data_IF_768532939282
#
_entry.id   IF_768532939282
#
_cell.length_a   1.000
_cell.length_b   1.000
_cell.length_c   1.000
_cell.angle_alpha   90.00
_cell.angle_beta   90.00
_cell.angle_gamma   90.00
#
_symmetry.space_group_name_H-M   'P 1'
#
loop_
_entity.id
_entity.type
_entity.pdbx_description
1 polymer ?
#
# COMPACT_ATOMS: atom_id res chain seq x y z
N UNK A 1 18.98 -1.06 22.55
CA UNK A 1 17.60 -0.83 23.09
C UNK A 1 16.60 -1.09 22.09
N UNK A 2 15.73 -2.10 22.26
CA UNK A 2 14.58 -2.45 21.78
C UNK A 2 13.46 -1.27 21.24
N UNK A 3 13.21 -0.90 20.38
CA UNK A 3 12.61 -0.01 20.23
C UNK A 3 11.24 0.10 20.53
N UNK A 4 10.59 0.91 21.11
CA UNK A 4 9.97 0.94 22.29
C UNK A 4 8.35 0.90 20.82
N UNK A 5 7.22 0.27 21.33
CA UNK A 5 5.94 0.19 20.26
C UNK A 5 5.48 1.41 20.21
N UNK A 6 5.00 1.68 18.94
CA UNK A 6 4.40 2.79 19.19
C UNK A 6 2.93 3.21 19.77
N UNK A 7 2.73 4.33 19.81
CA UNK A 7 1.58 4.49 20.62
C UNK A 7 0.65 4.69 19.33
N UNK A 8 -0.56 3.92 19.54
CA UNK A 8 -1.74 3.88 18.65
C UNK A 8 -3.12 5.12 18.80
N UNK A 9 -2.99 5.75 18.24
CA UNK A 9 -4.01 7.20 18.16
C UNK A 9 -5.36 6.48 16.70
N UNK A 10 -6.84 6.06 17.37
CA UNK A 10 -7.86 5.35 16.71
C UNK A 10 -9.11 6.99 16.94
N UNK A 11 -8.96 6.90 15.53
CA UNK A 11 -9.55 8.35 15.32
C UNK A 11 -10.97 8.05 14.33
N UNK A 12 -12.64 8.16 14.92
CA UNK A 12 -13.70 7.35 14.00
C UNK A 12 -13.94 8.27 13.61
N UNK A 13 -14.28 8.47 12.30
CA UNK A 13 -15.30 9.49 11.03
C UNK A 13 -16.70 9.71 11.68
N UNK A 14 -16.92 10.87 10.97
CA UNK A 14 -18.02 11.85 11.18
C UNK A 14 -19.19 10.44 11.68
N UNK A 15 -19.94 11.53 12.77
CA UNK A 15 -20.59 11.58 13.72
C UNK A 15 -20.60 10.47 14.53
N UNK A 16 -19.16 10.09 14.66
CA UNK A 16 -18.83 9.12 15.54
C UNK A 16 -18.05 9.60 16.79
N UNK A 17 -18.06 8.77 17.88
CA UNK A 17 -17.18 9.42 18.78
C UNK A 17 -15.75 8.53 19.35
N UNK A 18 -14.76 8.53 19.94
CA UNK A 18 -13.89 7.72 20.19
C UNK A 18 -13.97 6.52 20.72
N UNK A 19 -15.16 6.30 21.43
CA UNK A 19 -15.48 4.94 22.09
C UNK A 19 -16.05 4.17 21.33
N UNK A 20 -16.47 4.49 20.29
CA UNK A 20 -16.51 3.54 18.69
C UNK A 20 -15.30 2.64 18.16
N UNK A 21 -13.78 2.73 18.55
CA UNK A 21 -12.94 2.30 18.88
C UNK A 21 -12.37 1.38 19.34
N UNK A 22 -13.58 1.56 20.82
CA UNK A 22 -13.42 0.62 22.14
C UNK A 22 -12.91 -0.82 22.14
N UNK A 23 -13.71 -1.63 21.13
CA UNK A 23 -13.48 -3.45 20.92
C UNK A 23 -12.17 -3.30 20.41
N UNK A 24 -11.48 -2.30 19.40
CA UNK A 24 -10.42 -2.39 18.85
C UNK A 24 -9.39 -2.08 19.82
N UNK A 25 -9.31 -0.60 19.76
CA UNK A 25 -8.69 -0.60 21.38
C UNK A 25 -8.30 -1.35 22.75
N UNK A 26 -9.42 -1.78 23.07
CA UNK A 26 -8.91 -2.91 24.29
C UNK A 26 -8.56 -4.31 23.38
N UNK A 27 -8.85 -4.74 22.09
CA UNK A 27 -7.63 -5.99 21.70
C UNK A 27 -6.42 -5.70 21.30
N UNK A 28 -5.79 -4.25 20.98
CA UNK A 28 -4.73 -3.78 21.03
C UNK A 28 -3.98 -3.75 22.23
N UNK A 29 -4.31 -3.02 23.40
CA UNK A 29 -4.42 -3.01 24.81
C UNK A 29 -3.54 -4.72 25.31
N UNK A 30 -4.48 -5.51 25.13
CA UNK A 30 -4.87 -6.83 25.71
C UNK A 30 -3.46 -7.56 25.05
N UNK A 31 -3.00 -7.21 24.08
CA UNK A 31 -1.95 -7.42 22.98
C UNK A 31 -0.41 -6.55 23.34
N UNK A 32 -0.49 -5.70 24.22
CA UNK A 32 0.78 -4.63 24.85
C UNK A 32 0.83 -3.51 24.32
N UNK A 33 0.23 -2.99 23.44
CA UNK A 33 -0.15 -2.02 22.68
C UNK A 33 -0.68 -0.75 23.55
N UNK A 34 -0.41 0.82 23.53
CA UNK A 34 -0.75 1.50 24.24
C UNK A 34 -1.82 2.16 23.10
N UNK A 35 -2.81 1.99 23.45
CA UNK A 35 -4.07 2.76 22.44
C UNK A 35 -4.80 3.30 23.06
N UNK A 36 -5.01 4.66 22.17
CA UNK A 36 -6.25 5.73 22.26
C UNK A 36 -6.99 6.05 21.71
N UNK A 37 -8.56 6.34 21.75
CA UNK A 37 -9.04 6.54 21.50
C UNK A 37 -9.43 7.91 21.30
N UNK A 38 -9.57 9.13 19.95
CA UNK A 38 -9.84 10.51 20.08
C UNK A 38 -11.42 10.50 19.74
N UNK A 39 -11.93 12.06 20.29
CA UNK A 39 -13.19 12.13 19.86
C UNK A 39 -12.99 13.54 18.91
N UNK A 40 -13.07 13.81 17.82
CA UNK A 40 -12.96 15.18 17.12
C UNK A 40 -14.18 15.94 17.85
N UNK A 41 -13.51 17.44 18.10
CA UNK A 41 -14.42 18.54 17.98
C UNK A 41 -15.66 18.42 17.24
N UNK A 42 -15.44 18.38 16.01
CA UNK A 42 -16.69 18.56 15.11
C UNK A 42 -17.96 17.68 15.60
N UNK A 43 -17.31 16.22 15.96
CA UNK A 43 -18.75 15.11 16.09
C UNK A 43 -19.41 15.51 17.46
N UNK A 44 -20.36 15.86 17.84
CA UNK A 44 -21.33 16.63 18.74
C UNK A 44 -20.72 17.66 19.22
N UNK A 45 -19.62 18.33 19.11
CA UNK A 45 -19.19 19.72 19.92
C UNK A 45 -19.53 21.07 19.36
N UNK A 46 -18.73 21.57 19.25
CA UNK A 46 -19.01 23.27 18.66
C UNK A 46 -19.91 23.20 16.86
N UNK A 47 -20.55 23.99 16.93
CA UNK A 47 -20.92 23.56 15.68
C UNK A 47 -20.10 24.33 14.17
N UNK A 48 -19.42 25.56 14.56
CA UNK A 48 -17.85 26.37 14.17
C UNK A 48 -16.59 25.07 14.21
N UNK A 49 -16.99 24.26 14.13
CA UNK A 49 -15.71 23.60 14.37
C UNK A 49 -15.48 22.74 13.01
N UNK A 50 -14.10 23.39 12.52
CA UNK A 50 -13.56 23.21 11.35
C UNK A 50 -12.43 21.90 11.14
N UNK A 51 -12.00 21.01 9.85
CA UNK A 51 -11.43 19.99 10.13
C UNK A 51 -10.08 20.77 10.79
N UNK A 52 -9.73 21.69 10.22
CA UNK A 52 -8.40 22.41 10.86
C UNK A 52 -8.80 22.50 12.74
N UNK A 53 -9.90 22.65 13.10
CA UNK A 53 -9.53 22.43 14.28
C UNK A 53 -9.37 21.06 15.39
N UNK A 54 -9.78 20.09 13.98
CA UNK A 54 -9.85 18.47 14.75
C UNK A 54 -8.47 18.54 14.45
N UNK A 55 -7.65 19.03 13.54
CA UNK A 55 -6.58 18.75 13.17
C UNK A 55 -5.91 19.43 14.31
N UNK A 56 -5.96 20.66 15.07
CA UNK A 56 -5.25 21.20 16.04
C UNK A 56 -5.70 20.10 17.13
N UNK A 57 -6.83 19.31 17.65
CA UNK A 57 -6.75 19.00 18.68
C UNK A 57 -6.16 17.70 18.74
N UNK A 58 -5.56 16.77 17.48
CA UNK A 58 -5.12 15.77 17.46
C UNK A 58 -3.93 16.50 18.07
N UNK A 59 -3.20 17.39 16.96
CA UNK A 59 -1.48 18.15 17.49
C UNK A 59 -1.65 18.14 18.94
N UNK A 60 -2.22 19.04 19.50
CA UNK A 60 -2.42 19.78 20.37
C UNK A 60 -2.57 19.12 21.86
N UNK A 61 -3.40 17.78 21.53
CA UNK A 61 -3.71 16.94 22.59
C UNK A 61 -3.39 15.60 23.29
N UNK A 62 -2.94 15.31 22.07
CA UNK A 62 -1.75 14.02 21.26
C UNK A 62 -0.52 13.99 21.22
N UNK A 63 -0.61 14.69 19.89
CA UNK A 63 0.73 14.40 19.27
C UNK A 63 2.06 15.28 19.66
N UNK A 64 1.88 16.39 20.21
CA UNK A 64 2.35 17.35 20.91
C UNK A 64 2.96 16.48 22.04
N UNK A 65 2.06 16.47 22.91
CA UNK A 65 2.54 15.50 24.65
C UNK A 65 2.96 14.43 24.32
N UNK A 66 3.01 13.32 23.43
CA UNK A 66 3.40 12.32 22.91
C UNK A 66 4.85 12.24 22.49
N UNK A 67 4.98 13.69 21.52
CA UNK A 67 6.36 13.51 20.86
C UNK A 67 7.16 14.63 22.08
N UNK A 68 7.01 15.37 22.79
CA UNK A 68 7.62 15.55 23.64
C UNK A 68 7.98 14.71 24.87
N UNK A 69 7.24 13.52 24.68
CA UNK A 69 7.91 12.67 25.59
C UNK A 69 8.68 11.20 24.53
N UNK A 70 8.95 11.62 23.41
CA UNK A 70 9.78 10.90 22.05
C UNK A 70 9.27 9.54 22.06
N UNK A 71 7.83 9.47 22.40
CA UNK A 71 7.14 8.86 21.19
C UNK A 71 6.85 8.65 20.42
N UNK A 72 7.29 7.19 19.80
CA UNK A 72 6.84 7.05 18.38
C UNK A 72 4.80 6.93 18.39
N UNK A 73 4.30 7.36 17.39
CA UNK A 73 3.08 7.64 17.26
C UNK A 73 2.62 6.97 15.70
N UNK A 74 1.62 5.96 15.49
CA UNK A 74 0.79 5.35 14.63
C UNK A 74 -0.76 6.26 14.50
N UNK A 75 -0.92 6.71 13.65
CA UNK A 75 -2.47 6.93 13.55
C UNK A 75 -3.21 6.14 12.64
N UNK A 76 -4.43 6.03 13.17
CA UNK A 76 -5.17 4.67 12.28
C UNK A 76 -6.61 5.93 12.41
N UNK A 77 -6.95 6.10 11.20
CA UNK A 77 -8.30 7.02 10.84
C UNK A 77 -9.00 6.13 9.95
N UNK A 78 -10.07 6.75 10.35
CA UNK A 78 -11.40 5.76 9.81
C UNK A 78 -12.41 7.29 9.12
N UNK A 79 -12.65 6.70 8.15
CA UNK A 79 -13.49 7.78 7.11
C UNK A 79 -13.14 9.23 7.31
N UNK A 80 -14.15 10.08 7.87
CA UNK A 80 -13.68 11.20 7.58
C UNK A 80 -12.77 11.93 8.10
N UNK A 81 -11.90 11.42 9.33
CA UNK A 81 -11.26 11.53 9.58
C UNK A 81 -9.34 10.88 9.01
N UNK A 82 -10.13 11.08 8.02
CA UNK A 82 -8.35 10.98 7.16
C UNK A 82 -8.10 12.02 6.84
N UNK A 83 -8.81 13.03 6.50
CA UNK A 83 -8.15 14.36 6.65
C UNK A 83 -8.07 15.23 7.71
N UNK A 84 -8.65 15.62 8.75
CA UNK A 84 -8.29 16.12 10.00
C UNK A 84 -6.50 15.20 10.87
N UNK A 85 -6.58 13.86 10.13
CA UNK A 85 -5.72 13.26 10.58
C UNK A 85 -4.44 13.29 9.77
N UNK A 86 -4.68 13.74 8.61
CA UNK A 86 -3.58 13.71 7.66
C UNK A 86 -2.97 15.29 7.61
N UNK A 87 -3.74 16.28 7.94
CA UNK A 87 -3.69 17.64 8.30
C UNK A 87 -3.08 17.25 9.39
N UNK A 88 -3.19 17.05 10.41
CA UNK A 88 -2.12 17.04 12.11
C UNK A 88 -0.78 16.74 12.00
N UNK A 89 -0.48 15.88 11.25
CA UNK A 89 0.75 15.05 10.90
C UNK A 89 1.82 16.43 10.46
N UNK A 90 1.65 17.83 9.75
CA UNK A 90 2.24 18.89 9.50
C UNK A 90 3.41 18.99 10.69
N UNK A 91 4.32 18.81 10.43
CA UNK A 91 5.60 19.04 11.68
C UNK A 91 5.62 17.98 12.62
N UNK A 92 5.38 16.96 12.57
CA UNK A 92 5.25 15.92 13.45
C UNK A 92 5.14 14.43 13.20
N UNK A 93 5.57 14.42 11.60
CA UNK A 93 6.57 12.98 10.78
C UNK A 93 7.38 12.94 11.80
N UNK A 94 7.94 11.60 11.51
CA UNK A 94 9.08 11.52 12.48
C UNK A 94 10.31 11.83 11.77
N UNK A 95 10.20 12.24 10.56
CA UNK A 95 11.64 12.74 9.28
C UNK A 95 11.67 14.23 9.78
N UNK A 96 10.69 14.82 9.93
CA UNK A 96 10.71 16.56 10.43
C UNK A 96 11.38 16.40 11.83
N UNK A 97 11.39 15.83 12.37
CA UNK A 97 11.38 16.18 14.23
C UNK A 97 13.07 15.18 13.89
N UNK A 98 13.31 13.74 13.76
CA UNK A 98 14.47 13.65 13.40
C UNK A 98 15.69 15.00 12.77
N UNK A 99 15.25 15.60 11.79
CA UNK A 99 16.19 16.70 11.15
C UNK A 99 16.18 17.82 12.41
N UNK A 100 15.53 17.62 13.47
CA UNK A 100 15.87 18.85 14.68
C UNK A 100 16.20 18.14 15.74
N UNK A 101 16.79 16.98 15.27
CA UNK A 101 17.39 16.45 16.65
C UNK A 101 16.34 15.52 17.86
N UNK A 102 15.43 15.59 16.83
CA UNK A 102 14.06 15.74 18.64
C UNK A 102 13.74 13.82 18.20
N UNK A 103 13.19 13.28 19.52
CA UNK A 103 13.30 11.56 19.09
C UNK A 103 11.07 11.98 18.70
N UNK A 104 10.70 10.47 18.48
CA UNK A 104 9.60 10.00 18.66
C UNK A 104 9.27 11.04 17.29
N UNK A 105 8.12 10.91 16.96
CA UNK A 105 7.04 11.45 15.95
C UNK A 105 5.91 10.36 15.30
N UNK A 106 5.24 10.62 14.51
CA UNK A 106 4.52 10.07 13.82
C UNK A 106 4.89 9.20 12.79
N UNK A 107 4.63 7.41 13.15
CA UNK A 107 5.80 6.95 12.11
C UNK A 107 4.89 5.97 11.22
N UNK A 108 3.75 5.79 11.30
CA UNK A 108 2.87 4.86 10.35
C UNK A 108 1.65 5.50 10.08
N UNK A 109 0.91 5.83 9.26
CA UNK A 109 -0.87 5.81 9.11
C UNK A 109 -1.35 4.95 8.14
N UNK A 110 -2.58 4.28 8.83
CA UNK A 110 -3.66 3.48 8.79
C UNK A 110 -4.88 4.34 8.24
N UNK A 111 -4.85 4.33 6.62
CA UNK A 111 -6.59 4.71 6.39
C UNK A 111 -7.83 3.77 6.54
N UNK A 112 -8.43 3.53 7.34
CA UNK A 112 -9.81 3.00 7.37
C UNK A 112 -11.05 2.85 6.55
N UNK A 113 -11.13 2.79 5.56
CA UNK A 113 -12.29 3.27 4.76
C UNK A 113 -11.96 4.98 4.68
N UNK A 114 -11.50 4.97 4.45
CA UNK A 114 -11.21 6.78 5.07
C UNK A 114 -10.51 7.45 3.71
N UNK A 115 -10.81 9.02 3.87
CA UNK A 115 -10.59 10.01 2.66
C UNK A 115 -9.06 9.81 3.12
N UNK A 116 -8.39 9.46 1.88
CA UNK A 116 -7.22 10.05 1.85
C UNK A 116 -6.80 10.67 0.53
N UNK A 117 -7.00 12.61 0.23
CA UNK A 117 -7.28 12.83 -0.72
C UNK A 117 -5.73 14.14 -1.10
N UNK A 118 -5.45 14.70 -2.22
CA UNK A 118 -4.80 15.54 -2.37
C UNK A 118 -4.99 16.84 -1.87
N UNK A 119 -3.51 17.67 -1.37
CA UNK A 119 -3.68 19.00 -1.29
C UNK A 119 -4.67 19.82 -1.86
N UNK A 120 -5.32 20.64 -1.48
CA UNK A 120 -6.38 21.62 -2.21
C UNK A 120 -7.82 21.12 -2.35
N UNK A 121 -7.87 19.70 -1.98
CA UNK A 121 -9.52 18.97 -1.78
C UNK A 121 -9.74 19.11 -0.50
N UNK A 122 -11.21 19.03 0.06
CA UNK A 122 -11.58 18.97 0.84
C UNK A 122 -13.05 18.01 0.94
N UNK A 123 -13.76 17.88 2.03
CA UNK A 123 -14.93 16.52 1.52
C UNK A 123 -15.83 16.71 1.07
N UNK A 124 -16.32 18.06 1.20
CA UNK A 124 -16.99 18.18 -0.05
C UNK A 124 -17.21 18.88 -1.40
N UNK A 125 -14.96 18.76 -2.12
CA UNK A 125 -15.10 18.16 -3.18
C UNK A 125 -14.47 17.32 -3.87
N UNK A 126 -14.32 16.34 -2.60
CA UNK A 126 -14.25 15.02 -2.77
C UNK A 126 -15.01 13.86 -3.34
N UNK A 127 -16.54 14.06 -2.45
CA UNK A 127 -17.75 12.97 -2.26
C UNK A 127 -18.31 13.02 -4.09
N UNK A 128 -18.41 12.06 -5.00
CA UNK A 128 -19.06 12.08 -5.44
C UNK A 128 -20.76 12.56 -5.51
N UNK A 129 -21.51 12.89 -6.07
CA UNK A 129 -22.75 13.21 -5.63
C UNK A 129 -22.66 14.35 -4.96
N UNK A 130 -21.48 14.70 -3.91
CA UNK A 130 -21.76 16.10 -3.38
C UNK A 130 -22.84 15.55 -1.94
N UNK A 131 -22.45 16.72 -1.03
CA UNK A 131 -22.59 16.05 0.47
C UNK A 131 -24.29 15.89 0.62
N UNK A 132 -24.84 16.87 -0.31
CA UNK A 132 -26.32 16.43 -0.02
C UNK A 132 -27.35 14.67 -0.39
N UNK A 133 -26.30 14.03 -0.95
CA UNK A 133 -26.28 12.65 -1.34
C UNK A 133 -26.10 11.96 0.14
N UNK A 134 -25.56 11.96 0.69
CA UNK A 134 -24.76 11.54 2.37
C UNK A 134 -25.36 11.93 3.43
N UNK A 135 -25.90 13.20 2.87
CA UNK A 135 -26.14 13.76 4.71
C UNK A 135 -27.39 14.46 4.53
N UNK A 136 -27.88 15.29 5.32
CA UNK A 136 -28.89 16.45 5.77
C UNK A 136 -28.32 17.93 6.52
N UNK A 137 -28.42 18.45 6.04
CA UNK A 137 -28.39 19.77 7.09
C UNK A 137 -29.46 20.30 8.12
N UNK A 138 -28.85 20.41 9.09
CA UNK A 138 -30.09 21.23 10.23
C UNK A 138 -29.28 22.21 10.91
N UNK A 139 -29.23 24.08 10.10
CA UNK A 139 -28.32 24.73 9.94
C UNK A 139 -26.97 24.37 9.85
N UNK A 140 -26.01 24.33 11.04
CA UNK A 140 -24.58 23.96 10.96
C UNK A 140 -24.27 22.57 11.36
N UNK A 141 -25.25 21.95 11.48
CA UNK A 141 -25.32 20.68 12.23
C UNK A 141 -25.76 19.61 10.52
N UNK A 142 -24.56 18.33 10.79
CA UNK A 142 -24.76 17.71 9.50
C UNK A 142 -25.27 16.22 10.05
N UNK A 143 -26.05 15.23 9.73
CA UNK A 143 -26.68 13.90 10.07
C UNK A 143 -26.75 13.20 8.85
N UNK A 144 -26.59 11.88 9.13
CA UNK A 144 -25.96 10.64 8.19
C UNK A 144 -27.62 10.70 7.55
N UNK A 145 -27.49 10.02 6.14
CA UNK A 145 -28.72 9.66 5.21
C UNK A 145 -28.65 8.07 5.67
N UNK A 146 -30.14 7.64 5.96
CA UNK A 146 -30.00 5.68 6.00
C UNK A 146 -28.80 5.46 6.33
N UNK A 147 -28.73 5.71 7.90
CA UNK A 147 -27.26 5.15 9.05
C UNK A 147 -27.07 3.39 9.23
N UNK A 148 -28.76 3.07 8.86
CA UNK A 148 -28.65 1.71 9.31
C UNK A 148 -28.09 0.61 8.32
N UNK A 149 -28.49 1.30 7.04
CA UNK A 149 -27.82 0.50 5.87
C UNK A 149 -26.79 1.21 5.28
N UNK A 150 -26.04 2.13 5.46
CA UNK A 150 -24.51 2.90 5.01
C UNK A 150 -23.88 2.41 6.31
N UNK A 151 -23.95 2.09 7.14
CA UNK A 151 -22.99 2.35 8.18
C UNK A 151 -23.06 0.98 8.74
N UNK A 152 -24.07 0.28 9.35
CA UNK A 152 -23.94 -1.29 10.16
C UNK A 152 -24.59 -1.89 9.14
N UNK A 153 -24.10 -2.18 7.76
CA UNK A 153 -25.21 -2.80 6.84
C UNK A 153 -24.62 -4.74 7.45
N UNK A 154 -23.54 -4.74 8.10
CA UNK A 154 -23.12 -6.11 8.35
C UNK A 154 -23.37 -6.88 9.46
N UNK A 155 -24.10 -5.62 10.26
CA UNK A 155 -24.17 -5.70 12.29
C UNK A 155 -25.57 -6.49 12.16
N UNK A 156 -25.77 -7.00 13.50
CA UNK A 156 -27.12 -7.48 13.15
C UNK A 156 -28.41 -6.24 14.07
N UNK A 157 -29.69 -6.48 13.81
CA UNK A 157 -30.26 -5.44 14.24
C UNK A 157 -29.76 -5.03 15.75
N UNK A 158 -29.82 -5.77 17.00
CA UNK A 158 -29.41 -5.42 18.08
C UNK A 158 -28.28 -4.40 18.03
N UNK A 159 -27.33 -4.89 17.87
CA UNK A 159 -25.65 -4.02 17.82
C UNK A 159 -26.12 -3.18 17.03
N UNK A 160 -26.84 -2.78 15.77
CA UNK A 160 -27.08 -1.82 15.34
C UNK A 160 -27.92 -0.90 15.74
N UNK A 161 -28.95 -1.09 16.33
CA UNK A 161 -29.38 0.32 16.96
C UNK A 161 -28.97 0.70 18.31
N UNK A 162 -27.57 0.02 19.05
CA UNK A 162 -27.56 0.13 20.02
C UNK A 162 -26.28 2.09 19.70
N UNK A 163 -25.62 1.17 18.35
CA UNK A 163 -24.73 2.65 17.32
C UNK A 163 -25.21 3.39 17.14
N UNK A 164 -26.53 3.55 16.40
CA UNK A 164 -27.58 4.24 15.49
C UNK A 164 -27.93 5.46 16.75
N UNK A 165 -28.36 4.84 17.57
CA UNK A 165 -28.81 5.75 19.34
C UNK A 165 -27.52 6.66 20.22
N UNK A 166 -26.38 6.21 19.10
CA UNK A 166 -25.16 6.73 19.93
C UNK A 166 -24.29 7.89 18.94
N UNK A 167 -25.16 7.77 17.52
CA UNK A 167 -24.81 8.65 16.48
C UNK A 167 -24.75 10.28 16.60
N UNK A 168 -23.97 11.51 16.70
CA UNK A 168 -24.23 12.86 17.37
C UNK A 168 -24.13 13.57 15.98
N UNK A 169 -24.79 14.78 15.63
CA UNK A 169 -24.48 15.68 14.99
C UNK A 169 -22.89 16.00 14.53
N UNK A 170 -22.54 15.91 13.09
CA UNK A 170 -21.18 16.54 12.68
C UNK A 170 -21.29 18.10 12.30
N UNK A 171 -20.01 18.65 12.71
CA UNK A 171 -20.12 20.33 12.34
C UNK A 171 -20.23 20.43 11.06
N UNK A 172 -20.99 21.05 10.64
CA UNK A 172 -20.71 21.34 9.05
C UNK A 172 -19.85 22.04 8.45
N UNK A 173 -19.04 22.91 8.72
CA UNK A 173 -18.05 23.77 7.92
C UNK A 173 -16.35 22.66 8.09
N UNK A 174 -16.90 21.50 8.82
CA UNK A 174 -15.78 20.66 8.71
C UNK A 174 -15.51 20.01 7.61
N UNK A 175 -16.38 19.72 6.88
CA UNK A 175 -16.39 18.83 5.27
C UNK A 175 -15.99 19.94 4.59
N UNK A 176 -16.18 21.57 4.62
CA UNK A 176 -15.90 22.24 3.35
C UNK A 176 -13.82 22.97 3.58
N UNK A 177 -13.46 22.61 4.49
CA UNK A 177 -11.72 23.03 4.97
C UNK A 177 -11.04 22.17 4.28
N UNK A 178 -10.36 22.77 3.09
CA UNK A 178 -9.28 21.48 2.38
C UNK A 178 -7.78 21.37 3.22
N UNK A 179 -7.54 20.35 2.20
CA UNK A 179 -6.12 19.84 2.89
C UNK A 179 -5.19 20.87 2.40
N UNK A 180 -4.16 20.86 3.02
CA UNK A 180 -2.94 21.73 2.95
C UNK A 180 -1.66 20.78 3.15
N UNK A 181 -1.81 19.84 3.26
CA UNK A 181 -0.27 19.06 3.96
C UNK A 181 -0.59 17.32 3.92
N UNK A 182 -0.24 16.79 2.59
CA UNK A 182 0.11 15.37 2.70
C UNK A 182 0.92 14.44 3.40
N UNK A 183 0.31 13.83 4.21
CA UNK A 183 1.29 13.61 5.33
C UNK A 183 1.74 12.01 4.85
N UNK A 184 0.48 11.58 3.64
CA UNK A 184 1.08 9.88 2.77
C UNK A 184 2.61 10.55 2.20
N UNK A 185 2.92 11.58 1.79
CA UNK A 185 4.46 11.57 1.21
C UNK A 185 5.43 11.51 2.08
N UNK A 186 5.10 11.46 3.52
CA UNK A 186 6.30 11.78 4.57
C UNK A 186 6.05 10.87 5.39
N UNK A 187 5.36 10.05 5.40
CA UNK A 187 5.18 9.27 6.25
C UNK A 187 4.32 7.75 6.18
N UNK A 188 5.14 5.97 6.51
CA UNK A 188 4.40 4.98 5.65
C UNK A 188 3.39 5.07 6.07
N UNK A 189 2.67 4.83 5.01
CA UNK A 189 0.88 5.00 4.86
C UNK A 189 0.25 3.18 4.61
N UNK A 190 -0.45 2.94 5.12
CA UNK A 190 -1.59 1.67 4.59
C UNK A 190 -2.71 1.87 4.38
N UNK A 191 -3.87 1.27 3.98
CA UNK A 191 -4.87 1.75 3.40
C UNK A 191 -5.72 -0.09 3.57
N UNK A 192 -6.67 -0.02 4.47
CA UNK A 192 -7.98 -1.09 5.11
C UNK A 192 -8.97 -0.78 4.34
N UNK A 193 -8.96 -1.79 3.13
CA UNK A 193 -10.64 -1.79 2.42
C UNK A 193 -11.38 -2.95 3.17
N UNK A 194 -12.69 -2.30 3.57
CA UNK A 194 -14.12 -2.46 3.74
C UNK A 194 -14.73 -3.07 2.69
N UNK A 195 -14.83 -4.53 2.40
CA UNK A 195 -15.02 -4.84 0.95
C UNK A 195 -16.69 -4.68 1.01
N UNK A 196 -17.74 -5.26 2.00
CA UNK A 196 -19.06 -4.56 2.05
C UNK A 196 -19.47 -3.06 2.63
N UNK A 197 -18.89 -2.47 2.05
CA UNK A 197 -18.88 -0.76 2.56
C UNK A 197 -19.94 -0.25 2.09
N UNK A 198 -21.24 -0.22 2.67
CA UNK A 198 -22.75 0.24 1.83
C UNK A 198 -22.51 2.39 1.74
N UNK A 199 -21.74 2.61 2.47
CA UNK A 199 -21.75 4.26 3.19
C UNK A 199 -20.56 4.39 2.11
N UNK A 200 -18.98 4.28 1.89
CA UNK A 200 -18.42 4.32 1.01
C UNK A 200 -17.97 2.87 0.25
N UNK A 201 -18.34 3.17 -1.41
CA UNK A 201 -17.71 1.97 -1.95
C UNK A 201 -16.38 1.21 -2.01
N UNK A 202 -16.14 0.14 -2.37
CA UNK A 202 -14.34 -0.39 -2.48
C UNK A 202 -14.02 0.04 -3.43
N UNK A 203 -14.88 0.65 -5.08
CA UNK A 203 -14.44 1.00 -5.94
C UNK A 203 -13.71 2.58 -5.70
N UNK A 204 -14.42 3.29 -4.88
CA UNK A 204 -14.25 4.38 -3.91
C UNK A 204 -13.06 4.52 -3.21
N UNK A 205 -12.48 3.48 -2.41
CA UNK A 205 -11.83 3.42 -1.28
C UNK A 205 -10.52 3.20 -1.96
N UNK A 206 -10.39 2.02 -3.45
CA UNK A 206 -9.26 1.88 -3.86
C UNK A 206 -8.93 3.06 -4.75
N UNK A 207 -10.01 3.97 -5.49
CA UNK A 207 -9.50 5.25 -5.84
C UNK A 207 -8.61 5.89 -5.10
N UNK A 208 -9.30 6.59 -3.44
CA UNK A 208 -8.11 6.98 -2.35
C UNK A 208 -7.04 6.47 -2.59
N UNK A 209 -7.00 5.13 -2.26
CA UNK A 209 -5.20 4.44 -1.82
C UNK A 209 -4.74 4.65 -3.54
N UNK A 210 -4.92 5.05 -3.97
CA UNK A 210 -4.74 5.05 -5.99
C UNK A 210 -3.57 6.77 -5.60
N UNK A 211 -4.21 7.92 -4.63
CA UNK A 211 -3.76 9.11 -4.98
C UNK A 211 -2.50 9.14 -4.60
N UNK A 212 -1.76 8.75 -3.63
CA UNK A 212 -0.23 8.71 -3.49
C UNK A 212 0.40 8.46 -4.45
N UNK A 213 0.24 7.90 -5.44
CA UNK A 213 0.87 6.50 -6.67
C UNK A 213 0.79 5.23 -6.58
N UNK A 214 1.18 4.73 -7.71
CA UNK A 214 0.96 2.67 -7.43
C UNK A 214 2.53 2.42 -6.58
N UNK A 215 1.97 1.69 -5.49
CA UNK A 215 3.07 1.00 -5.02
C UNK A 215 3.35 1.59 -3.59
N UNK A 216 2.89 3.19 -3.67
CA UNK A 216 3.49 3.99 -2.46
C UNK A 216 2.36 3.60 -1.31
N UNK A 217 1.05 3.05 -1.23
CA UNK A 217 0.24 3.05 0.24
C UNK A 217 0.26 1.03 0.07
N UNK A 218 0.33 0.51 1.26
CA UNK A 218 0.38 -0.62 1.55
C UNK A 218 -1.38 -1.11 1.76
N UNK A 219 -1.32 -1.86 1.23
CA UNK A 219 -3.19 -2.16 1.01
C UNK A 219 -3.74 -3.65 2.09
N UNK A 220 -4.55 -3.66 2.44
CA UNK A 220 -5.52 -4.61 3.01
C UNK A 220 -6.80 -4.93 3.01
N UNK A 221 -7.25 -5.85 3.40
CA UNK A 221 -8.72 -6.34 3.22
C UNK A 221 -9.50 -6.77 3.56
N UNK A 222 -10.28 -6.65 4.22
CA UNK A 222 -11.83 -7.04 5.18
C UNK A 222 -13.29 -7.55 4.44
N UNK A 223 -13.59 -8.61 4.95
CA UNK A 223 -14.85 -8.47 4.35
C UNK A 223 -16.05 -8.02 5.47
N UNK A 224 -15.86 -6.67 5.72
CA UNK A 224 -16.79 -5.81 6.49
C UNK A 224 -17.47 -4.81 5.98
N UNK A 225 -18.36 -4.05 5.99
CA UNK A 225 -19.28 -2.90 6.23
C UNK A 225 -17.91 -1.79 6.91
N UNK A 226 -19.34 -0.47 6.55
CA UNK A 226 -18.12 0.60 7.00
C UNK A 226 -17.73 0.58 8.07
N UNK A 227 -18.17 0.26 9.44
CA UNK A 227 -17.50 0.73 10.84
C UNK A 227 -17.04 -0.90 11.20
N UNK A 228 -16.09 -1.46 10.54
CA UNK A 228 -15.01 -2.81 10.50
C UNK A 228 -14.72 -2.69 12.08
N UNK A 229 -14.34 -1.73 13.01
CA UNK A 229 -13.76 -2.02 14.20
C UNK A 229 -14.99 -2.33 15.09
N UNK A 230 -16.73 -2.10 14.97
CA UNK A 230 -17.01 -2.71 15.20
C UNK A 230 -17.66 -4.39 14.80
N UNK A 231 -18.24 -4.63 13.72
CA UNK A 231 -17.98 -5.80 13.08
C UNK A 231 -16.89 -6.93 13.21
N UNK A 232 -16.10 -6.65 12.78
CA UNK A 232 -14.71 -7.30 13.24
C UNK A 232 -13.38 -6.51 13.28
N UNK A 233 -13.74 -6.18 14.88
CA UNK A 233 -12.74 -5.94 15.93
C UNK A 233 -11.13 -6.97 15.50
N UNK A 234 -11.78 -8.18 15.95
CA UNK A 234 -9.96 -8.53 15.78
C UNK A 234 -9.32 -8.60 14.44
N UNK A 235 -10.08 -8.34 13.23
CA UNK A 235 -9.26 -8.47 12.10
C UNK A 235 -8.88 -7.02 11.89
N UNK A 236 -9.67 -6.10 12.42
CA UNK A 236 -8.78 -4.52 12.44
C UNK A 236 -7.71 -4.57 13.53
N UNK A 237 -8.16 -4.84 14.25
CA UNK A 237 -6.89 -5.08 15.36
C UNK A 237 -5.55 -6.00 14.79
N UNK A 238 -5.66 -7.03 14.13
CA UNK A 238 -4.41 -7.24 13.58
C UNK A 238 -3.73 -6.56 12.43
N UNK A 239 -5.01 -6.42 11.53
CA UNK A 239 -3.97 -5.21 10.94
C UNK A 239 -3.64 -4.12 11.30
N UNK A 240 -3.87 -3.29 12.32
CA UNK A 240 -3.09 -2.23 13.27
C UNK A 240 -1.75 -3.05 13.73
N UNK A 241 -1.97 -3.91 14.48
CA UNK A 241 -0.86 -4.66 14.90
C UNK A 241 0.56 -4.53 14.39
N UNK A 242 0.05 -5.54 12.78
CA UNK A 242 1.30 -5.99 11.91
C UNK A 242 1.40 -4.29 11.11
N UNK A 243 0.61 -3.21 11.36
CA UNK A 243 1.51 -1.57 10.76
C UNK A 243 1.91 -1.11 11.83
N UNK A 244 1.84 -1.43 13.22
CA UNK A 244 2.60 -1.00 13.97
C UNK A 244 3.89 -1.76 14.15
N UNK A 245 4.01 -3.54 14.28
CA UNK A 245 5.38 -3.64 14.30
C UNK A 245 6.13 -3.51 12.82
N UNK A 246 5.26 -3.62 11.39
CA UNK A 246 6.18 -3.00 10.71
C UNK A 246 7.17 -1.62 10.26
N UNK A 247 6.26 -0.86 11.33
CA UNK A 247 7.34 0.34 11.82
C UNK A 247 8.33 0.44 12.70
N UNK A 248 8.43 -0.13 13.15
CA UNK A 248 9.11 -0.83 14.48
C UNK A 248 10.82 -1.40 13.95
N UNK A 249 10.30 -2.38 12.85
CA UNK A 249 11.42 -3.28 12.11
C UNK A 249 11.93 -1.94 11.13
N UNK A 250 11.25 -1.12 10.39
CA UNK A 250 11.92 -0.29 9.94
C UNK A 250 12.91 0.97 10.57
N UNK A 251 12.53 1.12 11.53
CA UNK A 251 13.08 2.43 12.87
C UNK A 251 14.12 1.52 13.20
N UNK A 252 14.21 0.35 13.47
CA UNK A 252 15.42 -0.79 14.36
C UNK A 252 16.39 -0.88 12.77
N UNK A 253 15.76 -1.12 11.88
CA UNK A 253 16.79 -1.46 10.40
C UNK A 253 17.92 -0.23 10.56
N UNK A 254 17.04 1.18 10.22
CA UNK A 254 17.66 2.43 10.61
C UNK A 254 18.75 2.86 11.81
N UNK A 255 18.05 2.44 12.77
CA UNK A 255 19.27 2.63 14.06
C UNK A 255 20.31 1.44 13.74
N UNK A 256 20.01 0.36 13.82
CA UNK A 256 21.33 -0.59 13.70
C UNK A 256 22.06 0.23 12.59
N UNK A 257 22.08 0.44 11.21
CA UNK A 257 22.90 0.61 10.73
C UNK A 257 23.33 2.08 10.66
N UNK A 258 22.47 3.00 11.43
CA UNK A 258 23.55 4.29 11.95
C UNK A 258 24.20 3.71 12.70
N UNK A 259 24.13 2.99 13.45
CA UNK A 259 24.72 2.73 14.79
C UNK A 259 26.10 1.87 14.52
N UNK A 260 25.96 1.24 13.29
CA UNK A 260 26.75 0.29 12.39
C UNK A 260 27.71 1.65 11.44
N UNK A 261 27.06 2.41 10.95
CA UNK A 261 28.15 4.12 10.53
C UNK A 261 28.49 4.30 11.28
N UNK A 262 28.33 4.60 12.39
CA UNK A 262 28.90 5.86 14.00
C UNK A 262 30.04 4.34 14.38
N UNK A 263 29.68 3.07 14.61
CA UNK A 263 31.12 2.31 14.58
C UNK A 263 31.99 2.10 14.08
N UNK A 264 31.89 2.27 12.78
CA UNK A 264 32.95 2.02 11.48
C UNK A 264 33.91 4.01 11.79
N UNK A 265 33.16 5.02 12.09
CA UNK A 265 33.49 6.45 12.05
C UNK A 265 34.43 6.09 13.07
N UNK A 266 34.05 5.52 14.69
CA UNK A 266 34.91 5.53 15.85
C UNK A 266 36.14 4.81 15.79
N UNK A 267 35.85 3.49 14.81
CA UNK A 267 37.09 2.50 14.32
C UNK A 267 38.05 3.08 13.44
N UNK A 268 37.61 4.48 12.66
CA UNK A 268 38.96 4.86 11.58
C UNK A 268 39.11 6.37 12.57
N UNK A 269 38.62 6.84 13.51
CA UNK A 269 39.48 7.71 14.17
C UNK A 269 40.75 7.41 14.87
N UNK A 270 40.69 6.40 15.54
CA UNK A 270 41.70 5.85 16.33
C UNK A 270 43.09 5.49 14.86
N UNK A 271 42.82 5.54 13.89
CA UNK A 271 43.90 5.07 13.16
C UNK A 271 44.98 6.13 11.94
N UNK A 272 43.95 7.48 12.28
CA UNK A 272 44.38 8.60 11.52
C UNK A 272 44.91 9.90 12.49
N UNK A 273 45.95 9.37 13.53
CA UNK A 273 46.94 10.00 14.21
C UNK A 273 48.10 10.04 13.77
N UNK A 274 48.29 9.93 12.40
CA UNK A 274 49.82 9.60 11.90
C UNK A 274 49.82 10.47 10.86
N UNK A 275 50.35 11.73 9.63
CA UNK A 275 50.52 12.32 8.91
C UNK A 275 49.36 13.29 8.12
N UNK A 276 49.85 14.50 8.52
CA UNK A 276 49.77 15.23 7.50
C UNK A 276 48.28 16.08 6.40
N UNK A 277 48.32 17.43 7.37
CA UNK A 277 47.45 18.35 6.53
C UNK A 277 48.20 18.71 4.81
N UNK A 278 46.90 18.07 4.18
CA UNK A 278 47.11 19.31 2.93
C UNK A 278 45.25 18.75 2.38
N UNK A 279 44.72 19.73 2.01
CA UNK A 279 43.74 19.60 0.91
C UNK A 279 42.42 19.59 1.45
N UNK A 280 41.95 20.78 1.77
CA UNK A 280 40.77 21.03 1.22
C UNK A 280 40.19 21.32 0.27
N UNK A 281 39.07 20.17 -0.40
CA UNK A 281 38.60 20.49 -1.39
C UNK A 281 37.78 18.91 -2.16
N UNK A 282 36.29 18.70 -1.49
CA UNK A 282 35.34 18.21 -2.72
C UNK A 282 34.79 17.58 -1.54
N UNK A 283 33.25 17.81 -1.04
CA UNK A 283 32.53 17.40 -0.99
C UNK A 283 31.80 17.05 -2.24
N UNK A 284 31.77 15.39 -1.88
CA UNK A 284 31.55 14.33 -2.87
C UNK A 284 30.05 13.91 -2.33
N UNK A 285 28.95 14.86 -2.68
CA UNK A 285 27.96 13.81 -2.20
C UNK A 285 27.60 12.36 -2.09
N UNK A 286 28.02 12.11 -1.30
CA UNK A 286 27.27 10.18 -0.97
C UNK A 286 26.09 10.20 -1.92
N UNK A 287 26.14 9.69 -3.00
CA UNK A 287 24.62 9.31 -3.46
C UNK A 287 24.45 7.76 -3.11
N UNK A 288 23.35 7.53 -2.55
CA UNK A 288 23.24 6.60 -2.42
C UNK A 288 23.00 5.09 -3.74
N UNK A 289 24.62 4.68 -3.52
CA UNK A 289 24.58 3.61 -4.35
C UNK A 289 23.82 2.49 -4.86
N UNK A 290 22.25 3.19 -5.46
CA UNK A 290 21.69 2.17 -5.94
C UNK A 290 22.53 0.64 -6.48
N UNK A 291 22.61 -0.61 -6.13
CA UNK A 291 23.10 -1.36 -6.37
C UNK A 291 21.78 -1.98 -7.43
N UNK A 292 22.28 -2.04 -8.79
CA UNK A 292 20.87 -2.64 -9.71
C UNK A 292 20.83 -4.22 -9.53
N UNK A 293 19.94 -4.79 -9.31
CA UNK A 293 19.66 -6.37 -9.75
C UNK A 293 20.35 -7.05 -9.97
N UNK A 294 20.74 -7.88 -9.94
CA UNK A 294 21.73 -8.70 -10.65
C UNK A 294 21.50 -9.38 -11.71
N UNK A 295 20.18 -10.11 -11.43
CA UNK A 295 19.50 -11.00 -12.45
C UNK A 295 17.79 -10.76 -12.43
N UNK A 296 17.32 -11.04 -13.65
CA UNK A 296 15.69 -11.05 -13.74
C UNK A 296 15.56 -12.78 -13.93
N UNK A 297 14.61 -12.57 -12.62
CA UNK A 297 14.19 -14.30 -12.86
C UNK A 297 12.39 -13.79 -13.01
N UNK A 298 12.28 -14.92 -14.34
CA UNK A 298 10.81 -15.19 -14.39
C UNK A 298 10.21 -16.67 -14.68
N UNK A 299 8.82 -16.14 -14.20
CA UNK A 299 7.76 -17.61 -14.20
C UNK A 299 7.47 -17.88 -15.99
N UNK A 300 8.10 -19.04 -16.18
CA UNK A 300 8.33 -19.31 -17.67
C UNK A 300 7.30 -20.80 -17.82
N UNK A 301 6.36 -20.35 -18.80
CA UNK A 301 5.59 -21.70 -19.23
C UNK A 301 5.65 -21.89 -20.65
N UNK A 302 6.47 -23.39 -20.24
CA UNK A 302 7.62 -23.93 -21.26
C UNK A 302 6.63 -25.52 -21.57
N UNK A 303 7.32 -26.29 -22.43
CA UNK A 303 7.51 -27.70 -22.27
C UNK A 303 8.23 -28.96 -22.02
N UNK A 304 7.53 -29.79 -21.33
CA UNK A 304 8.73 -30.84 -21.51
C UNK A 304 7.73 -32.40 -21.66
N UNK A 305 8.34 -33.50 -22.20
CA UNK A 305 7.55 -34.82 -23.22
C UNK A 305 6.10 -34.16 -24.12
N UNK A 306 6.29 -33.56 -24.46
CA UNK A 306 4.72 -32.81 -25.28
C UNK A 306 3.44 -32.33 -24.13
N UNK A 307 4.15 -31.67 -22.94
CA UNK A 307 3.46 -31.10 -21.84
C UNK A 307 3.69 -29.91 -21.83
N UNK A 308 2.46 -29.08 -21.07
CA UNK A 308 3.22 -27.86 -20.58
C UNK A 308 3.41 -28.10 -19.30
N UNK A 309 4.79 -27.05 -18.41
CA UNK A 309 4.78 -27.07 -17.24
C UNK A 309 5.54 -25.37 -17.29
N UNK A 310 5.39 -25.00 -15.82
CA UNK A 310 5.79 -23.90 -15.18
C UNK A 310 7.42 -24.12 -14.64
N UNK A 311 8.32 -23.60 -14.63
CA UNK A 311 9.58 -23.01 -14.46
C UNK A 311 10.14 -21.68 -13.99
N UNK A 312 10.99 -21.65 -12.63
CA UNK A 312 11.41 -20.86 -13.01
C UNK A 312 12.97 -20.66 -13.22
N UNK A 313 13.05 -19.46 -13.82
CA UNK A 313 14.26 -18.88 -14.65
C UNK A 313 14.71 -17.87 -14.65
N UNK A 314 16.21 -17.84 -14.53
CA UNK A 314 17.11 -16.62 -14.20
C UNK A 314 17.74 -16.31 -15.66
N UNK A 315 17.38 -14.86 -16.27
CA UNK A 315 18.21 -14.58 -17.80
C UNK A 315 19.57 -14.32 -17.41
N UNK A 316 20.40 -15.00 -18.09
CA UNK A 316 22.23 -15.07 -18.33
C UNK A 316 22.39 -13.49 -18.85
N UNK A 317 21.43 -12.94 -19.18
CA UNK A 317 21.72 -11.10 -19.44
C UNK A 317 21.59 -10.44 -18.11
N UNK A 318 20.92 -10.71 -17.13
CA UNK A 318 21.14 -10.12 -16.03
C UNK A 318 20.39 -8.45 -16.35
N UNK A 319 20.26 -7.24 -15.39
CA UNK A 319 20.74 -5.77 -15.20
C UNK A 319 22.04 -5.73 -15.45
N UNK A 320 22.30 -4.74 -16.60
CA UNK A 320 23.32 -3.90 -16.33
C UNK A 320 23.42 -2.66 -16.59
N UNK A 321 23.94 -1.20 -16.06
CA UNK A 321 23.51 0.04 -16.13
C UNK A 321 24.00 0.81 -17.68
N UNK A 322 22.87 0.95 -17.87
CA UNK A 322 22.94 2.33 -18.76
C UNK A 322 23.42 3.12 -18.90
N UNK A 323 24.15 3.49 -20.20
CA UNK A 323 24.98 4.74 -20.59
C UNK A 323 23.96 5.82 -21.51
N UNK A 324 22.78 5.05 -21.24
CA UNK A 324 22.25 5.60 -22.77
C UNK A 324 21.40 7.34 -22.02
N UNK A 325 21.36 8.44 -22.55
CA UNK A 325 20.83 9.57 -22.44
C UNK A 325 19.23 9.24 -22.16
N UNK A 326 18.86 9.79 -20.57
CA UNK A 326 17.64 10.00 -20.59
C UNK A 326 17.05 8.51 -19.30
N UNK A 327 18.33 7.29 -19.84
CA UNK A 327 17.94 6.40 -18.66
C UNK A 327 19.71 5.96 -17.80
N UNK A 328 20.63 6.83 -18.90
CA UNK A 328 22.16 6.19 -17.79
C UNK A 328 21.99 6.46 -15.99
N UNK A 329 22.51 5.11 -15.97
CA UNK A 329 23.14 5.09 -14.53
C UNK A 329 21.35 4.01 -14.14
N UNK A 330 20.55 3.71 -14.75
CA UNK A 330 19.45 2.72 -14.51
C UNK A 330 19.76 1.63 -14.82
N UNK A 331 19.07 0.39 -14.50
CA UNK A 331 19.02 -1.01 -14.49
C UNK A 331 18.61 -0.94 -15.55
N UNK A 332 18.83 -1.77 -16.74
CA UNK A 332 18.31 -2.37 -17.52
C UNK A 332 18.56 -3.79 -17.95
N UNK A 333 17.76 -4.85 -18.41
CA UNK A 333 17.74 -5.64 -18.89
C UNK A 333 17.28 -6.42 -19.84
N UNK A 334 18.10 -6.88 -20.76
CA UNK A 334 17.62 -7.54 -22.13
C UNK A 334 16.81 -8.62 -22.09
N UNK A 335 15.87 -8.10 -22.90
CA UNK A 335 14.61 -9.58 -22.47
C UNK A 335 14.07 -10.99 -23.72
N UNK A 336 15.47 -10.27 -24.80
CA UNK A 336 15.79 -10.76 -25.72
C UNK A 336 15.23 -10.44 -26.88
N UNK A 337 15.45 -10.79 -28.51
CA UNK A 337 14.84 -9.98 -29.59
C UNK A 337 13.83 -10.11 -29.85
N UNK A 338 12.92 -9.61 -29.92
CA UNK A 338 11.24 -9.34 -30.48
C UNK A 338 11.18 -9.45 -31.96
N UNK A 339 10.14 -10.22 -32.65
CA UNK A 339 10.17 -10.25 -34.25
C UNK A 339 9.73 -8.95 -34.42
N UNK A 340 10.53 -8.66 -34.70
CA UNK A 340 10.07 -7.17 -35.51
C UNK A 340 9.51 -6.74 -36.90
N UNK A 341 8.85 -7.86 -37.14
CA UNK A 341 7.49 -8.33 -38.06
C UNK A 341 6.27 -8.77 -37.44
N UNK A 342 6.34 -9.39 -36.28
CA UNK A 342 5.00 -9.63 -35.57
C UNK A 342 4.74 -8.01 -34.87
N UNK A 343 3.03 -8.03 -35.05
CA UNK A 343 2.26 -7.43 -34.07
C UNK A 343 2.31 -7.24 -32.49
N UNK A 344 2.91 -6.53 -32.12
CA UNK A 344 2.48 -6.47 -30.43
C UNK A 344 1.48 -6.54 -30.22
N UNK A 345 0.74 -6.79 -29.02
CA UNK A 345 -0.62 -6.84 -28.82
C UNK A 345 -1.13 -6.51 -27.43
N UNK A 346 -2.09 -6.03 -27.48
CA UNK A 346 -2.61 -5.12 -26.42
C UNK A 346 -3.97 -5.80 -25.90
N UNK A 347 -3.77 -6.52 -25.35
CA UNK A 347 -5.33 -7.67 -24.70
C UNK A 347 -6.10 -6.98 -23.69
N UNK A 348 -7.40 -6.96 -23.72
CA UNK A 348 -8.34 -6.13 -22.24
C UNK A 348 -9.46 -6.91 -21.76
N UNK A 349 -8.86 -7.83 -21.29
CA UNK A 349 -9.91 -9.35 -20.73
C UNK A 349 -11.00 -8.69 -19.85
N UNK A 350 -12.34 -9.20 -19.77
CA UNK A 350 -12.73 -8.59 -19.08
C UNK A 350 -12.64 -9.09 -17.75
N UNK A 351 -13.49 -8.66 -16.43
CA UNK A 351 -13.80 -9.24 -15.20
C UNK A 351 -13.90 -10.42 -15.28
N UNK A 352 -13.70 -11.82 -14.42
CA UNK A 352 -14.27 -13.08 -14.42
C UNK A 352 -14.06 -13.69 -15.67
N UNK A 353 -13.28 -13.36 -16.63
CA UNK A 353 -12.75 -13.96 -17.90
C UNK A 353 -12.40 -15.66 -17.94
N UNK A 354 -12.72 -16.39 -18.35
CA UNK A 354 -12.11 -17.72 -18.20
C UNK A 354 -11.66 -17.70 -19.78
N UNK A 355 -9.85 -17.81 -20.07
CA UNK A 355 -9.46 -17.83 -20.91
C UNK A 355 -9.46 -19.32 -21.63
N UNK A 356 -9.97 -20.59 -20.80
CA UNK A 356 -9.66 -21.78 -21.14
C UNK A 356 -8.79 -23.04 -21.56
N UNK A 357 -8.86 -24.05 -21.94
CA UNK A 357 -7.66 -24.50 -21.93
C UNK A 357 -7.24 -23.63 -23.84
N UNK A 358 -5.60 -23.56 -23.71
CA UNK A 358 -5.12 -23.29 -25.05
C UNK A 358 -3.60 -23.05 -24.98
N UNK A 359 -2.66 -23.00 -26.15
CA UNK A 359 -0.67 -23.25 -26.15
C UNK A 359 -1.11 -21.66 -26.29
N UNK A 360 0.18 -21.23 -25.67
CA UNK A 360 0.68 -19.90 -26.33
C UNK A 360 0.91 -19.42 -27.86
N UNK A 361 -0.14 -18.39 -28.95
CA UNK A 361 0.07 -18.36 -29.95
C UNK A 361 1.19 -18.34 -30.83
N UNK A 362 2.61 -17.62 -30.07
CA UNK A 362 3.60 -17.87 -30.09
C UNK A 362 4.59 -18.43 -28.85
N UNK A 363 5.65 -18.33 -29.37
CA UNK A 363 7.23 -17.92 -28.09
C UNK A 363 6.95 -16.79 -27.90
N UNK A 364 6.24 -16.12 -26.89
CA UNK A 364 6.16 -14.25 -26.44
C UNK A 364 6.68 -14.35 -24.81
N UNK A 365 6.52 -13.04 -24.71
CA UNK A 365 6.77 -12.33 -23.63
C UNK A 365 4.81 -12.18 -23.79
N UNK A 366 4.62 -12.29 -21.98
CA UNK A 366 3.16 -11.76 -21.97
C UNK A 366 3.44 -10.59 -20.46
N UNK A 367 2.97 -9.93 -20.69
CA UNK A 367 2.95 -8.68 -19.55
C UNK A 367 2.44 -8.43 -18.86
N UNK A 368 1.17 -8.71 -18.05
CA UNK A 368 0.02 -8.39 -16.99
C UNK A 368 0.27 -6.98 -16.82
N UNK A 369 -0.58 -5.48 -16.92
CA UNK A 369 -0.01 -4.78 -16.80
C UNK A 369 -1.22 -3.93 -15.58
N UNK A 370 -2.25 -4.85 -15.48
CA UNK A 370 -3.18 -4.89 -14.29
C UNK A 370 -4.08 -6.20 -14.11
N UNK A 371 -4.47 -6.72 -13.31
CA UNK A 371 -5.45 -7.64 -13.09
C UNK A 371 -4.57 -8.95 -12.62
N UNK A 372 -5.14 -10.09 -12.57
CA UNK A 372 -4.54 -11.48 -12.22
C UNK A 372 -4.44 -12.39 -13.24
N UNK A 373 -4.21 -13.04 -13.78
CA UNK A 373 -3.94 -14.34 -14.36
C UNK A 373 -3.68 -15.53 -13.68
N UNK A 374 -4.31 -16.51 -13.39
CA UNK A 374 -4.00 -17.82 -12.83
C UNK A 374 -3.58 -18.84 -13.94
N UNK A 375 -2.96 -19.40 -13.54
CA UNK A 375 -2.10 -20.55 -15.06
C UNK A 375 -2.23 -21.70 -14.14
N UNK A 376 -2.96 -22.81 -14.80
CA UNK A 376 -2.98 -23.90 -14.31
C UNK A 376 -2.56 -24.74 -15.54
N UNK A 377 -2.48 -26.44 -15.06
CA UNK A 377 -1.65 -27.37 -15.98
C UNK A 377 -2.55 -28.41 -16.12
N UNK A 378 -2.88 -29.11 -17.21
CA UNK A 378 -3.22 -30.16 -17.40
C UNK A 378 -2.59 -31.89 -16.88
N UNK A 379 -1.65 -31.81 -17.09
CA UNK A 379 -1.03 -32.90 -16.20
C UNK A 379 0.04 -32.81 -15.22
N UNK A 380 0.24 -31.24 -14.55
CA UNK A 380 0.94 -30.75 -13.42
C UNK A 380 -0.10 -30.25 -12.27
N UNK A 381 -0.19 -30.69 -10.92
CA UNK A 381 -0.69 -29.74 -9.73
C UNK A 381 0.49 -27.99 -9.95
N UNK A 382 1.09 -28.11 -10.62
CA UNK A 382 1.56 -26.63 -10.44
C UNK A 382 0.52 -25.50 -10.88
N UNK A 383 0.64 -24.25 -10.27
CA UNK A 383 -0.30 -23.48 -11.01
C UNK A 383 0.44 -22.09 -10.48
N UNK A 384 0.35 -21.23 -11.44
CA UNK A 384 0.91 -19.87 -11.01
C UNK A 384 -0.24 -18.61 -11.22
N UNK A 385 0.03 -17.77 -10.06
CA UNK A 385 -1.17 -16.53 -9.79
C UNK A 385 -0.08 -15.13 -10.60
N UNK A 386 -0.16 -14.73 -11.71
CA UNK A 386 0.70 -14.00 -12.24
C UNK A 386 -0.41 -12.40 -11.95
N UNK A 387 0.07 -11.72 -11.17
CA UNK A 387 -0.43 -10.36 -10.76
C UNK A 387 0.15 -9.42 -11.50
N UNK A 388 -0.60 -8.25 -11.98
CA UNK A 388 0.03 -7.77 -13.21
C UNK A 388 0.34 -6.16 -12.20
N UNK A 389 1.76 -5.53 -13.02
CA UNK A 389 2.53 -4.56 -12.32
C UNK A 389 3.93 -5.04 -12.37
N UNK A 390 4.53 -4.64 -11.20
CA UNK A 390 6.18 -5.01 -11.15
C UNK A 390 6.49 -6.55 -11.32
N UNK A 391 5.33 -6.87 -11.08
CA UNK A 391 6.11 -8.96 -11.54
C UNK A 391 5.44 -9.48 -12.29
N UNK A 392 4.36 -8.62 -13.51
CA UNK A 392 3.53 -9.56 -14.02
C UNK A 392 4.21 -10.10 -15.28
N UNK A 393 5.78 -10.14 -15.61
CA UNK A 393 5.79 -10.69 -16.80
C UNK A 393 6.52 -12.32 -16.78
N UNK A 394 5.87 -13.21 -17.73
CA UNK A 394 5.88 -14.13 -17.91
C UNK A 394 6.48 -14.46 -19.50
N UNK A 395 7.23 -15.45 -19.33
CA UNK A 395 7.67 -16.09 -20.78
C UNK A 395 6.69 -17.28 -21.02
N UNK A 396 5.54 -17.47 -22.23
CA UNK A 396 5.16 -18.39 -22.65
C UNK A 396 5.70 -18.91 -24.03
N UNK A 397 5.80 -19.83 -23.92
CA UNK A 397 6.79 -20.34 -24.83
C UNK A 397 5.80 -22.42 -25.04
N UNK A 398 4.79 -22.33 -24.45
CA UNK A 398 4.07 -23.71 -24.44
C UNK A 398 3.09 -23.96 -26.24
N UNK A 399 4.11 -23.03 -27.17
CA UNK A 399 3.56 -23.71 -28.26
C UNK A 399 2.70 -25.12 -28.60
N UNK A 400 1.72 -25.00 -29.96
CA UNK A 400 1.08 -26.10 -29.86
C UNK A 400 2.17 -27.19 -31.02
N UNK A 401 3.48 -26.79 -30.97
CA UNK A 401 4.29 -27.53 -31.44
C UNK A 401 5.19 -28.85 -30.86
N UNK A 402 5.06 -27.67 -29.74
CA UNK A 402 5.89 -28.72 -27.93
C UNK A 402 4.94 -28.85 -27.63
N UNK A 403 3.67 -28.21 -26.95
CA UNK A 403 3.06 -29.26 -26.07
C UNK A 403 1.45 -29.50 -26.74
N UNK A 404 0.98 -30.50 -26.83
CA UNK A 404 -0.21 -30.89 -27.17
C UNK A 404 -1.52 -30.37 -26.69
N UNK A 405 -1.47 -30.01 -25.89
CA UNK A 405 -2.72 -29.62 -24.58
C UNK A 405 -2.79 -27.94 -24.26
N UNK A 406 -1.50 -27.87 -24.06
CA UNK A 406 -1.38 -26.26 -23.71
C UNK A 406 -1.37 -26.59 -21.80
N UNK A 407 -2.31 -25.07 -21.37
CA UNK A 407 -2.42 -24.53 -19.99
C UNK A 407 -3.90 -24.24 -19.86
N UNK A 408 -4.17 -23.63 -18.76
CA UNK A 408 -6.17 -22.96 -18.54
C UNK A 408 -5.37 -21.84 -18.05
N UNK A 409 -6.33 -20.66 -18.75
CA UNK A 409 -6.03 -19.91 -18.04
C UNK A 409 -7.32 -18.69 -17.45
N UNK A 410 -7.22 -18.62 -16.31
CA UNK A 410 -8.87 -17.84 -15.70
C UNK A 410 -8.05 -16.41 -15.37
N UNK A 411 -9.40 -15.60 -15.38
CA UNK A 411 -8.65 -14.16 -14.65
C UNK A 411 -9.94 -13.89 -13.99
N UNK A 412 -9.32 -14.33 -12.85
CA UNK A 412 -10.62 -14.62 -11.37
C UNK A 412 -10.92 -12.98 -10.73
N UNK A 413 -10.79 -12.16 -10.95
CA UNK A 413 -11.07 -10.95 -10.00
C UNK A 413 -12.13 -10.14 -10.68
N UNK A 414 -12.76 -9.27 -10.30
CA UNK A 414 -13.68 -8.90 -9.88
C UNK A 414 -13.20 -7.22 -11.07
N UNK A 415 -11.95 -6.76 -11.50
CA UNK A 415 -10.88 -5.96 -12.40
C UNK A 415 -11.04 -6.70 -13.77
N UNK A 416 -10.67 -5.37 -14.65
CA UNK A 416 -10.51 -5.88 -15.98
C UNK A 416 -8.57 -6.14 -15.38
N UNK A 417 -8.55 -7.26 -16.36
CA UNK A 417 -7.32 -7.53 -16.96
C UNK A 417 -6.09 -6.77 -18.41
N UNK A 418 -4.91 -6.39 -18.15
CA UNK A 418 -4.58 -5.82 -19.34
C UNK A 418 -3.47 -6.59 -19.63
N UNK A 419 -3.06 -7.08 -20.35
CA UNK A 419 -1.82 -8.15 -20.82
C UNK A 419 -1.43 -7.40 -22.32
N UNK A 420 0.29 -7.12 -22.15
CA UNK A 420 1.03 -7.07 -23.43
C UNK A 420 1.36 -7.73 -23.65
N UNK A 421 1.15 -8.37 -25.12
CA UNK A 421 2.18 -9.86 -25.59
C UNK A 421 3.05 -9.22 -27.49
N UNK A 422 4.36 -9.66 -26.41
CA UNK A 422 5.64 -9.35 -27.56
C UNK A 422 6.61 -10.91 -27.94
N UNK A 423 5.82 -11.22 -29.27
CA UNK A 423 6.40 -12.08 -29.99
C UNK A 423 7.99 -12.30 -29.77
N UNK A 424 8.89 -13.14 -29.60
CA UNK A 424 10.40 -13.36 -29.75
C UNK A 424 10.83 -13.77 -31.22
N UNK A 425 11.58 -13.06 -31.81
CA UNK A 425 12.23 -13.21 -32.91
C UNK A 425 12.58 -14.44 -33.51
N UNK A 426 12.20 -15.38 -34.34
CA UNK A 426 12.14 -16.94 -34.41
C UNK A 426 11.92 -17.91 -33.18
N UNK A 427 11.07 -17.27 -32.55
CA UNK A 427 10.99 -17.99 -31.29
C UNK A 427 11.64 -18.45 -30.15
N UNK A 428 12.58 -17.56 -30.43
CA UNK A 428 14.82 -17.36 -29.84
C UNK A 428 14.16 -17.00 -29.00
N UNK A 429 14.30 -18.27 -27.56
CA UNK A 429 14.22 -17.85 -25.85
C UNK A 429 15.40 -17.14 -25.69
N UNK A 430 15.20 -16.36 -24.90
CA UNK A 430 16.97 -16.11 -24.20
C UNK A 430 17.46 -16.78 -23.56
N UNK A 431 18.91 -16.68 -23.63
CA UNK A 431 19.96 -17.39 -22.78
C UNK A 431 18.89 -17.23 -21.02
N UNK A 432 19.59 -18.13 -20.61
CA UNK A 432 18.80 -18.39 -18.94
C UNK A 432 19.61 -19.92 -18.30
N UNK A 433 19.49 -19.58 -16.93
CA UNK A 433 19.38 -21.43 -16.31
C UNK A 433 18.17 -21.36 -15.09
N UNK A 434 17.92 -22.77 -15.90
CA UNK A 434 16.65 -23.02 -14.95
C UNK A 434 17.09 -22.82 -13.13
N UNK A 435 16.78 -22.04 -12.74
CA UNK A 435 16.85 -22.76 -11.27
C UNK A 435 15.87 -23.55 -10.55
N UNK A 436 14.35 -23.71 -10.87
CA UNK A 436 13.71 -24.88 -10.27
C UNK A 436 12.41 -24.97 -11.02
N UNK A 437 12.30 -26.69 -11.10
CA UNK A 437 10.74 -26.59 -11.76
C UNK A 437 9.69 -26.00 -10.44
N UNK A 438 8.34 -25.85 -11.16
CA UNK A 438 7.49 -24.93 -10.79
C UNK A 438 7.60 -23.33 -11.00
N UNK A 439 6.26 -22.93 -10.93
CA UNK A 439 6.76 -20.93 -10.75
C UNK A 439 7.92 -19.95 -10.10
N UNK A 440 8.44 -19.22 -10.24
CA UNK A 440 8.85 -18.14 -9.83
C UNK A 440 8.17 -17.72 -8.64
N UNK A 441 9.13 -17.64 -7.28
CA UNK A 441 8.26 -16.55 -6.16
C UNK A 441 8.45 -15.50 -5.92
N UNK A 442 7.14 -14.23 -5.33
CA UNK A 442 8.00 -13.20 -5.37
C UNK A 442 8.84 -12.59 -5.20
N UNK A 443 9.69 -12.94 -4.34
CA UNK A 443 10.72 -12.74 -3.81
C UNK A 443 12.20 -13.09 -4.62
N UNK A 444 11.89 -14.15 -5.47
CA UNK A 444 12.85 -14.29 -6.52
C UNK A 444 12.72 -13.52 -8.05
N UNK A 445 11.26 -13.06 -7.92
CA UNK A 445 10.97 -12.21 -9.25
C UNK A 445 11.24 -10.57 -8.70
N UNK A 446 11.98 -10.59 -7.55
CA UNK A 446 12.06 -8.97 -7.02
C UNK A 446 13.36 -8.32 -8.14
N UNK A 447 13.47 -7.42 -8.63
CA UNK A 447 14.00 -6.65 -9.30
C UNK A 447 14.03 -4.76 -8.92
#
# INVERSE_FOLDING_TARGET
MATESPTILLIPGSWHQGPTFEPVASLLRARGHVAETITLPSAGGPTSSTATDDAKHIQDNYLKPLVAQGKNIVLVMHSYSGLPGTESVKGFARKDLAAQDKKGGVVGLLYESALLLPAGLSVASALPGGLDSFMELDGDKMYPKNPREKFYNDLDDETAEKHLAAIVYQAAPCVHTPLTYEAYRDVPTSYLFCTKDAGFPLIAQQMMAKIPGEGVVRTYSIDAGHFAMLSQPEAVADVIHQVAEATISIIDFLQTHLIFLISITFKMTNFALLLSLASLAHLATATAQYTPPSSLNVTTLTASNNASVLQCWSLSSGFSTSTEPGTSGAAIANIGILDSTANATLSVLPAQFDGGKHNAPAAQWVFFLSGVAHITLPHSSDEAFVVGGKHGGILALDTADVSADGHFTVYPTNEVTTALELPLADGKVPPHVLLHDGPCTAEEQNY
#
